data_IF_009801219645
#
_entry.id   IF_009801219645
#
_cell.length_a   1.000
_cell.length_b   1.000
_cell.length_c   1.000
_cell.angle_alpha   90.00
_cell.angle_beta   90.00
_cell.angle_gamma   90.00
#
_symmetry.space_group_name_H-M   'P 1'
#
loop_
_entity.id
_entity.type
_entity.pdbx_description
1 polymer ?
#
# COMPACT_ATOMS: atom_id res chain seq x y z
N UNK A 1 -7.93 6.65 30.26
CA UNK A 1 -7.16 7.36 29.57
C UNK A 1 -7.45 7.66 28.43
N UNK A 2 -7.54 9.47 28.24
CA UNK A 2 -8.04 10.19 26.98
C UNK A 2 -7.13 8.95 25.41
N UNK A 3 -7.66 8.71 24.99
CA UNK A 3 -7.26 8.62 23.40
C UNK A 3 -6.44 9.75 23.06
N UNK A 4 -5.21 9.72 22.64
CA UNK A 4 -4.37 10.76 21.84
C UNK A 4 -5.38 10.70 20.50
N UNK A 5 -6.04 12.11 20.44
CA UNK A 5 -7.47 11.63 19.06
C UNK A 5 -5.55 12.41 18.44
N UNK A 6 -5.34 11.48 17.60
CA UNK A 6 -4.44 11.11 16.26
C UNK A 6 -5.30 11.85 15.32
N UNK A 7 -5.19 13.37 14.71
CA UNK A 7 -5.64 13.61 14.00
C UNK A 7 -6.10 12.59 12.51
N UNK A 8 -7.52 12.30 12.29
CA UNK A 8 -7.84 11.50 11.32
C UNK A 8 -7.30 12.13 10.17
N UNK A 9 -6.50 11.14 8.98
CA UNK A 9 -6.16 11.89 7.56
C UNK A 9 -7.06 13.02 6.98
N UNK A 10 -8.76 12.65 7.18
CA UNK A 10 -9.68 13.56 6.47
C UNK A 10 -9.44 14.75 7.22
N UNK A 11 -9.28 14.84 8.34
CA UNK A 11 -9.47 16.16 9.33
C UNK A 11 -8.05 16.97 9.11
N UNK A 12 -6.79 17.19 8.63
CA UNK A 12 -5.41 17.01 8.11
C UNK A 12 -5.58 17.45 7.14
N UNK A 13 -6.53 17.17 5.64
CA UNK A 13 -6.37 17.50 4.66
C UNK A 13 -7.93 18.65 4.48
N UNK A 14 -9.35 18.17 5.43
CA UNK A 14 -9.85 19.29 5.43
C UNK A 14 -9.04 20.75 6.05
N UNK A 15 -8.50 20.78 7.21
CA UNK A 15 -7.56 21.74 7.53
C UNK A 15 -6.90 22.59 6.79
N UNK A 16 -6.01 21.61 5.77
CA UNK A 16 -5.36 22.06 4.99
C UNK A 16 -5.62 22.55 3.72
N UNK A 17 -7.34 22.26 3.24
CA UNK A 17 -7.70 23.16 2.26
C UNK A 17 -8.22 24.17 2.51
N UNK A 18 -8.69 24.32 4.06
CA UNK A 18 -9.16 25.39 4.74
C UNK A 18 -8.06 26.60 4.47
N UNK A 19 -7.28 26.31 4.87
CA UNK A 19 -5.94 27.17 5.16
C UNK A 19 -5.58 27.26 3.62
N UNK A 20 -6.35 27.16 2.55
CA UNK A 20 -5.91 27.58 1.30
C UNK A 20 -4.91 26.93 0.69
N UNK A 21 -4.25 25.69 1.48
CA UNK A 21 -3.13 25.15 0.31
C UNK A 21 -3.99 24.27 -0.88
N UNK A 22 -2.70 24.23 -1.86
CA UNK A 22 -3.07 23.76 -2.88
C UNK A 22 -3.13 22.28 -3.02
N UNK A 23 -3.27 21.55 -2.78
CA UNK A 23 -4.10 20.11 -2.58
C UNK A 23 -3.88 19.76 -4.64
N UNK A 24 -3.38 18.48 -4.39
CA UNK A 24 -3.89 17.94 -5.86
C UNK A 24 -4.49 16.49 -5.70
N UNK A 25 -5.39 16.57 -6.28
CA UNK A 25 -6.17 14.86 -6.49
C UNK A 25 -5.79 13.99 -7.46
N UNK A 26 -6.10 12.80 -6.90
CA UNK A 26 -6.02 11.31 -8.35
C UNK A 26 -6.58 10.80 -8.03
N UNK A 27 -8.18 10.92 -8.30
CA UNK A 27 -9.61 10.28 -8.54
C UNK A 27 -9.01 8.68 -9.43
N UNK A 28 -9.43 7.86 -8.68
CA UNK A 28 -9.85 6.60 -9.11
C UNK A 28 -10.51 5.62 -8.91
N UNK A 29 -10.89 4.34 -10.11
CA UNK A 29 -12.18 3.28 -9.40
C UNK A 29 -11.94 2.52 -10.82
N UNK A 30 -12.64 1.45 -10.32
CA UNK A 30 -12.37 0.09 -10.90
C UNK A 30 -10.82 -0.24 -11.14
N UNK A 31 -10.98 -1.69 -12.22
CA UNK A 31 -9.58 -2.66 -11.90
C UNK A 31 -9.35 -2.71 -13.26
N UNK A 32 -10.17 -2.53 -14.29
CA UNK A 32 -10.21 -2.42 -16.03
C UNK A 32 -8.22 -2.10 -16.51
N UNK A 33 -7.48 -2.57 -17.10
CA UNK A 33 -5.91 -1.77 -17.57
C UNK A 33 -6.26 -1.35 -18.55
N UNK A 34 -5.52 -0.64 -18.99
CA UNK A 34 -5.38 0.61 -19.97
C UNK A 34 -5.41 -0.37 -21.37
N UNK A 35 -5.80 0.04 -22.42
CA UNK A 35 -5.96 -0.67 -23.42
C UNK A 35 -4.24 -0.91 -24.31
N UNK A 36 -3.86 0.37 -23.79
CA UNK A 36 -1.83 0.31 -24.50
C UNK A 36 -1.57 -0.31 -23.40
N UNK A 37 -2.05 -1.28 -22.52
CA UNK A 37 -0.87 -1.97 -21.56
C UNK A 37 -0.08 -1.03 -20.61
N UNK A 38 -0.17 0.33 -20.60
CA UNK A 38 0.30 0.74 -19.32
C UNK A 38 -0.18 0.84 -18.41
N UNK A 39 0.55 0.69 -16.88
CA UNK A 39 0.23 0.42 -15.21
C UNK A 39 -0.75 2.58 -15.70
N UNK A 40 -2.03 1.87 -15.27
CA UNK A 40 -2.53 3.61 -14.85
C UNK A 40 -3.61 3.55 -13.22
N UNK A 41 -4.03 4.22 -12.95
CA UNK A 41 -4.80 4.58 -11.87
C UNK A 41 -5.55 3.30 -11.55
N UNK A 42 -6.48 3.17 -12.05
CA UNK A 42 -6.97 1.44 -11.94
C UNK A 42 -6.03 0.26 -11.29
N UNK A 43 -4.55 0.67 -11.02
CA UNK A 43 -3.77 -0.81 -10.40
C UNK A 43 -3.80 0.35 -8.90
N UNK A 44 -4.41 1.14 -8.40
CA UNK A 44 -4.72 1.49 -7.30
C UNK A 44 -5.75 0.57 -6.54
N UNK A 45 -6.78 0.21 -7.51
CA UNK A 45 -7.80 -0.45 -6.31
C UNK A 45 -7.23 -2.32 -5.90
N UNK A 46 -8.15 -2.23 -5.09
CA UNK A 46 -7.92 -3.67 -4.23
C UNK A 46 -7.86 -5.09 -5.43
N UNK A 47 -8.91 -4.64 -6.70
CA UNK A 47 -9.61 -5.83 -7.05
C UNK A 47 -8.26 -6.13 -8.50
N UNK A 48 -7.37 -4.93 -8.65
CA UNK A 48 -6.34 -5.21 -9.50
C UNK A 48 -6.00 -6.18 -9.45
N UNK A 49 -5.54 -7.13 -10.60
CA UNK A 49 -4.82 -8.72 -10.61
C UNK A 49 -3.26 -8.78 -10.13
N UNK A 50 -2.57 -8.79 -9.60
CA UNK A 50 -1.52 -8.52 -8.94
C UNK A 50 -1.25 -9.35 -7.48
N UNK A 51 -0.27 -10.31 -7.75
CA UNK A 51 -0.19 -11.65 -6.59
C UNK A 51 0.71 -11.02 -6.13
N UNK A 52 0.88 -11.11 -4.83
CA UNK A 52 2.14 -11.02 -4.06
C UNK A 52 1.60 -12.38 -2.71
N UNK A 53 3.44 -12.79 -2.02
CA UNK A 53 3.30 -13.57 -1.03
C UNK A 53 3.61 -13.10 0.07
N UNK A 54 2.97 -13.57 1.24
CA UNK A 54 3.65 -12.91 2.73
C UNK A 54 3.36 -14.39 3.86
N UNK A 55 4.95 -14.47 4.56
CA UNK A 55 4.51 -15.47 5.27
C UNK A 55 4.35 -17.05 4.40
N UNK A 56 5.24 -17.64 3.03
CA UNK A 56 4.56 -18.43 2.09
C UNK A 56 2.85 -18.66 1.66
N UNK A 57 2.29 -17.92 2.16
CA UNK A 57 0.97 -17.85 1.39
C UNK A 57 0.67 -16.74 0.37
N UNK A 58 0.31 -17.01 -0.98
CA UNK A 58 0.00 -16.41 -2.11
C UNK A 58 -1.22 -15.74 -2.18
N UNK A 59 -1.66 -14.34 -2.06
CA UNK A 59 -2.83 -13.66 -2.53
C UNK A 59 -2.69 -13.33 -3.46
N UNK A 60 -3.62 -13.60 -4.58
CA UNK A 60 -4.26 -13.29 -5.93
C UNK A 60 -4.66 -11.75 -6.20
N UNK A 61 -4.86 -10.79 -4.87
CA UNK A 61 -4.86 -9.92 -4.89
C UNK A 61 -4.79 -8.87 -3.48
N UNK A 62 -4.93 -7.80 -3.59
CA UNK A 62 -5.14 -7.23 -2.09
C UNK A 62 -6.69 -8.01 -1.94
N UNK A 63 -7.24 -7.25 -2.41
CA UNK A 63 -9.21 -8.11 -1.79
C UNK A 63 -8.70 -9.08 -1.09
N UNK A 64 -7.99 -10.56 -1.87
CA UNK A 64 -7.83 -11.56 -1.29
C UNK A 64 -7.03 -11.67 0.35
N UNK A 65 -6.07 -10.77 0.23
CA UNK A 65 -5.11 -10.27 1.47
C UNK A 65 -6.26 -9.39 2.69
N UNK A 66 -7.18 -9.01 2.07
CA UNK A 66 -8.21 -7.92 3.20
C UNK A 66 -9.26 -9.49 3.59
N UNK A 67 -9.40 -9.72 2.81
CA UNK A 67 -11.13 -10.85 3.60
C UNK A 67 -9.90 -12.15 4.09
N UNK A 68 -9.12 -12.75 4.08
CA UNK A 68 -8.23 -13.58 4.60
C UNK A 68 -7.59 -12.92 6.29
N UNK A 69 -7.31 -11.38 5.92
CA UNK A 69 -6.60 -10.76 7.57
C UNK A 69 -8.17 -11.16 7.99
N UNK A 70 -8.94 -10.11 7.47
CA UNK A 70 -10.51 -10.15 8.43
C UNK A 70 -11.00 -11.68 9.06
N UNK A 71 -10.89 -12.59 8.02
CA UNK A 71 -10.78 -14.16 8.68
C UNK A 71 -9.78 -14.60 9.85
N UNK A 72 -9.04 -14.11 9.92
CA UNK A 72 -7.39 -14.56 10.87
C UNK A 72 -7.70 -13.71 11.76
N UNK A 73 -8.75 -12.20 11.97
CA UNK A 73 -8.69 -11.26 12.87
C UNK A 73 -9.81 -12.15 13.87
N UNK A 74 -11.04 -12.72 13.52
CA UNK A 74 -12.10 -13.26 14.07
C UNK A 74 -12.39 -14.64 14.44
N UNK A 75 -10.31 -15.70 13.74
CA UNK A 75 -10.65 -16.45 14.29
C UNK A 75 -11.15 -18.01 13.34
N UNK A 76 -11.78 -17.36 12.14
CA UNK A 76 -12.20 -18.17 11.13
C UNK A 76 -11.63 -18.59 10.04
N UNK A 77 -10.50 -19.73 10.34
CA UNK A 77 -9.16 -20.19 9.45
C UNK A 77 -10.67 -21.08 8.44
N UNK A 78 -11.84 -21.66 8.69
CA UNK A 78 -12.12 -21.73 6.92
C UNK A 78 -12.71 -20.86 6.33
N UNK A 79 -13.13 -19.99 6.48
CA UNK A 79 -13.19 -18.77 5.70
C UNK A 79 -12.50 -18.00 5.12
N UNK A 80 -10.73 -18.07 5.92
CA UNK A 80 -9.51 -17.96 5.26
C UNK A 80 -9.00 -18.78 4.55
N UNK A 81 -9.33 -19.55 4.40
CA UNK A 81 -9.12 -21.08 2.94
C UNK A 81 -10.41 -21.30 1.77
N UNK A 82 -11.07 -20.14 2.27
CA UNK A 82 -12.08 -20.29 1.15
C UNK A 82 -11.88 -18.96 0.43
N UNK A 83 -11.28 -17.59 1.29
CA UNK A 83 -11.00 -16.55 0.51
C UNK A 83 -9.75 -16.87 -0.27
N UNK A 84 -8.66 -17.31 0.37
CA UNK A 84 -7.31 -17.68 -0.23
C UNK A 84 -7.34 -18.53 -1.64
N UNK A 85 -8.95 -19.59 -1.75
CA UNK A 85 -9.19 -20.37 -2.83
C UNK A 85 -9.90 -19.98 -4.07
N UNK A 86 -10.32 -18.47 -3.60
CA UNK A 86 -10.99 -17.93 -4.25
C UNK A 86 -10.88 -17.14 -5.94
N UNK A 87 -10.94 -17.82 -6.77
CA UNK A 87 -10.87 -17.25 -8.05
C UNK A 87 -10.78 -15.94 -8.81
N UNK A 88 -10.95 -15.26 -7.81
CA UNK A 88 -11.34 -13.72 -8.24
C UNK A 88 -11.44 -12.54 -6.93
N UNK A 89 -11.55 -11.57 -7.12
CA UNK A 89 -11.59 -10.84 -6.11
C UNK A 89 -12.97 -10.84 -5.41
N UNK A 90 -14.08 -10.67 -6.75
CA UNK A 90 -15.70 -10.72 -6.50
C UNK A 90 -15.93 -11.98 -5.11
N UNK A 91 -15.24 -13.40 -5.88
CA UNK A 91 -15.21 -14.60 -5.15
C UNK A 91 -14.85 -14.26 -3.43
N UNK A 92 -13.82 -14.02 -3.39
CA UNK A 92 -13.04 -13.63 -1.73
C UNK A 92 -13.75 -12.62 -1.11
N UNK A 93 -14.37 -11.58 -2.14
CA UNK A 93 -15.33 -11.04 -1.36
C UNK A 93 -16.25 -11.17 -0.88
N UNK A 94 -17.01 -12.24 -1.08
CA UNK A 94 -18.07 -12.88 -1.26
C UNK A 94 -17.56 -13.99 0.27
N UNK A 95 -16.86 -14.48 -0.13
CA UNK A 95 -16.31 -15.50 1.32
C UNK A 95 -16.16 -14.35 2.58
N UNK A 96 -15.42 -13.30 2.42
CA UNK A 96 -15.07 -12.71 3.77
C UNK A 96 -16.43 -11.99 4.13
N UNK A 97 -17.49 -12.03 3.73
CA UNK A 97 -18.99 -11.24 4.62
C UNK A 97 -19.67 -12.83 4.89
N UNK A 98 -18.88 -13.93 4.72
CA UNK A 98 -19.17 -15.13 5.67
C UNK A 98 -18.78 -15.59 7.09
N UNK A 99 -17.33 -14.42 7.19
CA UNK A 99 -16.65 -14.82 8.81
C UNK A 99 -17.62 -14.85 9.67
N UNK A 100 -16.97 -15.68 10.66
CA UNK A 100 -17.89 -16.08 11.72
C UNK A 100 -17.24 -15.11 12.75
N UNK A 101 -18.13 -14.70 14.34
CA UNK A 101 -17.60 -13.89 15.01
C UNK A 101 -17.09 -12.78 14.83
N UNK A 102 -17.37 -12.08 13.26
CA UNK A 102 -17.29 -11.19 13.28
C UNK A 102 -17.71 -9.73 14.24
N UNK A 103 -16.50 -8.74 14.66
CA UNK A 103 -17.21 -8.00 15.66
C UNK A 103 -17.04 -6.18 14.85
N UNK A 104 -17.76 -5.61 14.70
CA UNK A 104 -17.43 -4.26 13.96
C UNK A 104 -16.66 -3.40 14.41
N UNK A 105 -16.87 -3.38 15.71
CA UNK A 105 -15.78 -2.27 16.81
C UNK A 105 -14.66 -2.68 16.05
N UNK A 106 -14.23 -4.18 16.17
CA UNK A 106 -12.47 -4.82 15.89
C UNK A 106 -12.42 -4.21 14.73
N UNK A 107 -13.18 -4.73 13.67
CA UNK A 107 -12.75 -4.53 12.42
C UNK A 107 -12.62 -2.87 11.81
N UNK A 108 -13.29 -2.44 12.29
CA UNK A 108 -13.13 -0.64 12.57
C UNK A 108 -11.80 -0.26 12.44
N UNK A 109 -11.58 -0.60 13.83
CA UNK A 109 -10.44 -0.83 14.47
C UNK A 109 -8.86 -1.42 13.55
N UNK A 110 -9.00 -2.21 12.91
CA UNK A 110 -8.24 -3.12 12.61
C UNK A 110 -7.80 -2.95 11.22
N UNK A 111 -8.84 -2.76 9.90
CA UNK A 111 -9.46 -2.48 9.01
C UNK A 111 -7.97 -1.29 7.98
N UNK A 112 -8.10 -0.92 8.81
CA UNK A 112 -7.38 0.58 7.91
C UNK A 112 -5.66 -0.25 7.71
N UNK A 113 -4.97 -0.33 8.89
CA UNK A 113 -3.74 -1.11 9.13
C UNK A 113 -3.62 -2.61 8.27
N UNK A 114 -4.50 -3.50 8.29
CA UNK A 114 -4.76 -4.19 7.34
C UNK A 114 -4.13 -4.22 5.98
N UNK A 115 -4.84 -3.13 5.39
CA UNK A 115 -5.26 -2.71 4.10
C UNK A 115 -3.69 -1.66 3.54
N UNK A 116 -3.65 -1.00 4.75
CA UNK A 116 -1.85 -1.02 4.30
C UNK A 116 -1.01 -1.21 4.65
N UNK A 117 -0.83 -2.58 5.04
CA UNK A 117 -0.05 -3.54 4.72
C UNK A 117 -0.21 -4.51 3.57
N UNK A 118 -1.50 -4.80 3.20
CA UNK A 118 -1.63 -5.27 2.23
C UNK A 118 -1.09 -4.72 1.13
N UNK A 119 -1.08 -3.23 0.84
CA UNK A 119 -0.84 -2.29 0.14
C UNK A 119 0.65 -2.35 -0.38
N UNK A 120 1.31 -2.47 1.18
CA UNK A 120 2.80 -2.16 1.12
C UNK A 120 3.28 -3.61 0.26
N UNK A 121 2.98 -4.81 0.54
CA UNK A 121 3.05 -6.04 0.07
C UNK A 121 3.13 -6.16 -1.45
N UNK A 122 1.46 -5.74 -1.87
CA UNK A 122 1.06 -5.57 -3.39
C UNK A 122 1.80 -4.62 -4.57
N UNK A 123 2.89 -3.62 -3.56
CA UNK A 123 3.05 -1.91 -4.21
C UNK A 123 4.58 -2.47 -3.80
N UNK A 124 5.05 -3.10 -3.48
CA UNK A 124 6.76 -3.58 -2.81
C UNK A 124 6.94 -4.63 -3.42
N UNK A 125 6.02 -6.03 -4.20
CA UNK A 125 6.67 -6.99 -4.43
C UNK A 125 6.63 -6.81 -6.11
N UNK A 126 5.96 -5.95 -6.57
CA UNK A 126 5.61 -5.69 -8.53
C UNK A 126 6.12 -3.92 -8.92
N UNK A 127 7.69 -4.18 -8.71
CA UNK A 127 8.46 -2.93 -9.42
C UNK A 127 7.45 -1.57 -9.87
N UNK A 128 6.68 -2.04 -11.33
CA UNK A 128 6.08 -1.21 -12.17
C UNK A 128 4.58 -0.81 -11.31
N UNK A 129 3.86 -1.27 -10.24
CA UNK A 129 2.54 -0.87 -9.88
C UNK A 129 3.49 0.20 -8.59
N UNK A 130 4.94 -0.46 -7.73
CA UNK A 130 5.21 0.37 -6.69
C UNK A 130 5.62 1.86 -7.74
N UNK A 131 6.51 1.58 -8.55
CA UNK A 131 6.94 2.67 -9.05
C UNK A 131 5.59 4.14 -9.32
N UNK A 132 4.26 3.53 -10.02
CA UNK A 132 2.91 3.57 -10.38
C UNK A 132 2.91 4.68 -8.92
N UNK A 133 2.51 3.97 -7.20
CA UNK A 133 2.04 4.55 -6.34
C UNK A 133 2.79 5.32 -6.24
N UNK A 134 4.35 5.30 -5.88
CA UNK A 134 5.22 6.56 -5.70
C UNK A 134 5.28 7.69 -6.58
N UNK A 135 5.21 7.72 -8.09
CA UNK A 135 4.70 8.47 -8.99
C UNK A 135 3.97 9.41 -8.90
N UNK A 136 2.60 8.89 -7.86
CA UNK A 136 1.63 9.51 -7.50
C UNK A 136 2.08 10.89 -6.69
N UNK A 137 3.20 11.10 -6.01
CA UNK A 137 3.85 12.27 -5.32
C UNK A 137 3.36 12.41 -4.23
N UNK A 138 2.59 13.73 -3.75
CA UNK A 138 2.04 14.18 -2.75
C UNK A 138 0.14 14.34 -3.01
N UNK A 139 0.11 13.78 -4.32
CA UNK A 139 -1.36 13.81 -4.30
C UNK A 139 -2.21 12.88 -3.46
N UNK A 140 -3.38 13.23 -2.82
CA UNK A 140 -4.32 12.72 -2.43
C UNK A 140 -4.59 11.98 -3.54
N UNK A 141 -5.36 10.48 -2.93
CA UNK A 141 -5.41 9.38 -3.62
C UNK A 141 -7.03 9.33 -3.47
N UNK A 142 -8.02 9.54 -4.22
CA UNK A 142 -9.06 9.37 -3.95
C UNK A 142 -10.21 8.19 -4.78
N UNK A 143 -10.51 7.24 -3.95
CA UNK A 143 -11.54 6.00 -4.47
C UNK A 143 -12.93 6.96 -4.59
N UNK A 144 -12.78 6.72 -6.22
CA UNK A 144 -14.27 7.55 -6.76
C UNK A 144 -14.97 6.63 -7.04
N UNK A 145 -15.51 5.45 -6.26
CA UNK A 145 -16.14 5.03 -6.08
C UNK A 145 -18.17 5.60 -5.72
N UNK A 146 -18.92 5.52 -6.74
CA UNK A 146 -19.88 6.35 -6.23
C UNK A 146 -20.98 5.76 -5.29
N UNK A 147 -20.30 4.00 -5.20
CA UNK A 147 -21.38 2.90 -4.37
C UNK A 147 -20.85 2.58 -2.79
N UNK A 148 -19.44 3.16 -2.63
CA UNK A 148 -18.50 2.87 -1.59
C UNK A 148 -18.53 3.87 -0.74
N UNK A 149 -18.67 3.74 0.54
CA UNK A 149 -18.73 5.15 1.25
C UNK A 149 -17.85 4.95 2.39
N UNK A 150 -17.22 3.50 2.84
CA UNK A 150 -16.29 3.14 3.65
C UNK A 150 -14.81 3.21 2.79
N UNK A 151 -14.43 2.47 2.23
CA UNK A 151 -13.51 2.67 1.29
C UNK A 151 -13.39 3.78 0.57
N UNK A 152 -14.26 4.41 -0.11
CA UNK A 152 -14.50 5.50 -1.49
C UNK A 152 -14.90 6.33 -0.97
N UNK A 153 -15.34 7.75 -1.67
CA UNK A 153 -16.05 8.92 -1.12
C UNK A 153 -16.91 8.94 -1.53
N UNK A 154 -17.17 7.76 -2.06
CA UNK A 154 -19.58 7.83 -2.24
C UNK A 154 -19.76 8.53 -3.39
N UNK A 155 -18.64 9.07 -4.56
CA UNK A 155 -19.39 10.11 -5.74
C UNK A 155 -18.17 9.08 -7.02
N UNK A 156 -19.06 9.76 -8.31
CA UNK A 156 -18.25 9.10 -9.47
C UNK A 156 -16.70 10.05 -9.66
N UNK A 157 -15.54 9.41 -10.48
CA UNK A 157 -14.35 9.92 -10.89
C UNK A 157 -14.74 11.35 -11.39
N UNK A 158 -15.98 11.65 -12.01
CA UNK A 158 -16.05 13.08 -12.88
C UNK A 158 -17.23 13.08 -12.43
N UNK A 159 -17.73 13.87 -10.91
CA UNK A 159 -18.26 14.59 -10.04
C UNK A 159 -17.35 15.88 -9.61
N UNK A 160 -18.18 17.18 -10.21
CA UNK A 160 -16.81 18.31 -9.45
C UNK A 160 -16.25 17.63 -8.14
N UNK A 161 -16.88 17.36 -7.25
CA UNK A 161 -16.69 17.23 -5.89
C UNK A 161 -16.08 15.88 -5.40
N UNK A 162 -15.62 15.44 -6.05
CA UNK A 162 -14.16 14.23 -5.52
C UNK A 162 -12.91 15.36 -5.01
N UNK A 163 -12.91 16.05 -6.01
CA UNK A 163 -11.49 16.83 -5.28
C UNK A 163 -11.91 18.06 -4.20
N UNK A 164 -13.14 17.90 -3.22
CA UNK A 164 -13.84 18.79 -2.77
C UNK A 164 -13.91 17.98 -1.56
N UNK A 165 -13.13 17.51 -0.52
CA UNK A 165 -12.95 16.31 0.74
C UNK A 165 -14.17 16.94 2.03
N UNK A 166 -14.59 18.20 2.37
CA UNK A 166 -15.82 18.61 2.75
C UNK A 166 -16.85 18.03 1.90
N UNK A 167 -17.08 17.74 0.28
CA UNK A 167 -18.23 17.51 0.15
C UNK A 167 -18.80 15.78 0.17
N UNK A 168 -17.72 15.01 0.39
CA UNK A 168 -17.36 13.85 0.00
C UNK A 168 -18.62 12.91 1.55
N UNK A 169 -18.92 11.94 0.64
CA UNK A 169 -20.11 11.11 1.21
C UNK A 169 -19.67 10.11 2.14
N UNK A 170 -18.20 9.59 1.79
CA UNK A 170 -17.54 8.54 2.85
C UNK A 170 -16.25 8.91 2.87
N UNK A 171 -15.71 7.68 3.19
CA UNK A 171 -14.55 7.66 4.28
C UNK A 171 -13.14 7.84 3.71
N UNK A 172 -13.01 7.49 2.09
CA UNK A 172 -11.66 7.54 1.24
C UNK A 172 -10.85 6.15 2.25
N UNK A 173 -11.14 5.70 2.79
CA UNK A 173 -9.80 5.19 3.74
C UNK A 173 -9.05 4.41 2.64
N UNK A 174 -9.29 3.59 1.48
CA UNK A 174 -8.20 3.00 0.80
C UNK A 174 -7.38 4.38 0.26
N UNK A 175 -7.68 5.29 -0.34
CA UNK A 175 -7.12 6.53 -0.45
C UNK A 175 -6.07 6.89 0.19
N UNK A 176 -6.27 6.90 1.57
CA UNK A 176 -5.75 6.99 2.25
C UNK A 176 -4.62 6.00 2.84
N UNK A 177 -5.16 4.86 3.12
CA UNK A 177 -4.08 3.52 2.89
C UNK A 177 -3.25 3.29 1.75
N UNK A 178 -3.65 3.67 0.97
CA UNK A 178 -2.27 3.93 -0.45
C UNK A 178 -1.49 4.95 0.01
N UNK A 179 -1.57 5.92 0.12
CA UNK A 179 -0.54 7.21 0.73
C UNK A 179 0.28 6.49 1.28
N UNK A 180 -0.62 6.14 2.53
CA UNK A 180 0.39 5.55 4.03
C UNK A 180 1.15 4.45 3.50
N UNK A 181 1.04 3.77 2.20
CA UNK A 181 1.51 2.54 2.17
C UNK A 181 2.78 2.82 1.33
N UNK A 182 2.38 4.28 0.56
CA UNK A 182 3.62 5.12 -0.20
C UNK A 182 4.54 5.80 0.60
N UNK A 183 4.33 6.02 1.75
CA UNK A 183 5.32 6.84 2.64
C UNK A 183 6.16 5.19 3.10
N UNK A 184 5.03 4.09 3.48
CA UNK A 184 6.19 3.43 4.08
C UNK A 184 7.43 2.80 3.01
N UNK A 185 6.70 2.54 1.92
CA UNK A 185 7.99 2.09 0.46
C UNK A 185 8.98 3.66 0.43
N UNK A 186 8.38 4.56 0.14
CA UNK A 186 9.56 5.46 0.49
C UNK A 186 10.68 5.32 1.33
N UNK A 187 10.03 5.49 2.94
CA UNK A 187 11.21 5.43 3.42
C UNK A 187 12.16 3.78 3.53
N UNK A 188 11.40 2.72 3.30
CA UNK A 188 12.43 1.54 2.80
C UNK A 188 13.14 1.80 1.63
N UNK A 189 12.67 2.82 0.68
CA UNK A 189 13.94 2.56 -0.46
C UNK A 189 14.97 3.54 0.31
N UNK A 190 14.88 4.51 0.96
CA UNK A 190 15.53 5.17 1.50
C UNK A 190 16.82 4.58 2.65
N UNK A 191 16.19 3.56 3.22
CA UNK A 191 17.22 3.41 4.46
C UNK A 191 17.95 2.12 3.65
N UNK A 192 17.76 1.29 2.49
CA UNK A 192 17.99 0.74 1.36
C UNK A 192 19.42 1.43 0.81
N UNK A 193 19.19 2.51 0.30
CA UNK A 193 20.12 3.28 -0.34
C UNK A 193 21.35 4.17 0.75
N UNK A 194 20.98 4.62 1.58
CA UNK A 194 22.26 5.29 2.97
C UNK A 194 22.72 3.50 3.29
N UNK A 195 22.07 2.74 3.37
CA UNK A 195 23.09 1.11 3.36
C UNK A 195 24.15 0.61 2.68
N UNK A 196 23.61 0.93 1.20
CA UNK A 196 24.75 0.53 0.42
C UNK A 196 25.46 1.86 0.03
N UNK A 197 25.34 2.90 0.47
CA UNK A 197 26.45 4.07 0.74
C UNK A 197 27.78 3.00 1.57
N UNK A 198 27.44 3.13 2.76
CA UNK A 198 28.44 3.04 3.27
C UNK A 198 29.35 1.87 3.73
N UNK A 199 29.09 0.88 2.46
CA UNK A 199 30.11 -0.29 1.82
C UNK A 199 31.19 -0.11 1.14
N UNK A 200 31.30 1.28 0.65
CA UNK A 200 32.42 1.49 -0.53
C UNK A 200 33.50 2.37 0.22
N UNK A 201 34.23 2.11 1.69
CA UNK A 201 35.57 2.72 2.41
C UNK A 201 36.31 2.14 2.70
N UNK A 202 36.78 0.71 2.31
CA UNK A 202 38.14 0.16 2.51
C UNK A 202 38.57 -0.83 1.61
N UNK A 203 39.28 -0.62 0.70
CA UNK A 203 40.39 -0.99 0.19
C UNK A 203 41.86 -0.59 0.73
N UNK A 204 42.81 -0.29 1.89
CA UNK A 204 43.97 -0.18 1.78
C UNK A 204 44.57 -0.64 1.26
N UNK A 205 45.34 0.34 0.31
CA UNK A 205 46.75 -0.21 -0.36
C UNK A 205 47.94 -0.82 0.77
N UNK A 206 48.54 -1.78 0.87
CA UNK A 206 49.45 -2.45 1.01
C UNK A 206 50.46 -2.44 0.38
N UNK A 207 51.42 -1.45 0.50
CA UNK A 207 52.56 -1.11 -0.25
C UNK A 207 53.78 -2.26 -0.20
N UNK A 208 54.21 -1.78 -1.84
CA UNK A 208 55.63 -3.25 -1.53
C UNK A 208 56.30 -2.79 -0.63
N UNK A 209 57.44 -4.11 -0.22
CA UNK A 209 58.55 -4.14 0.94
C UNK A 209 59.59 -4.92 -0.25
N UNK A 210 60.86 -3.99 -0.86
CA UNK A 210 61.88 -4.19 -1.58
C UNK A 210 62.58 -5.01 -0.47
N UNK A 211 63.17 -6.50 -0.97
CA UNK A 211 64.75 -7.12 -0.56
C UNK A 211 65.22 -7.82 -1.34
N UNK A 212 66.24 -6.54 -1.78
CA UNK A 212 67.96 -7.43 -2.85
C UNK A 212 68.53 -7.80 -1.83
N UNK A 213 69.57 -8.56 -2.61
CA UNK A 213 71.19 -9.06 -2.85
C UNK A 213 71.29 -9.49 -1.16
N UNK A 214 72.29 -10.12 -0.68
CA UNK A 214 72.97 -10.77 -1.81
C UNK A 214 73.93 -12.02 -1.05
N UNK A 215 74.96 -13.34 -1.39
CA UNK A 215 76.44 -13.45 -1.55
C UNK A 215 76.26 -14.78 -0.73
N UNK A 216 76.77 -16.04 -1.26
CA UNK A 216 77.90 -16.56 -0.68
C UNK A 216 77.62 -18.44 -0.68
N UNK A 217 78.52 -19.07 -1.90
CA UNK A 217 79.52 -19.83 -2.48
C UNK A 217 78.97 -21.50 -1.31
N UNK A 218 79.34 -22.32 -1.29
CA UNK A 218 79.73 -23.35 -0.83
C UNK A 218 79.31 -24.95 -1.91
#
# INVERSE_FOLDING_TARGET
MPHSHAMEPIDELLADTARGRRVKYLPFWGHRPRRDGQVGPHCLSQWWPSAFTVDEVVYASAEHWMMAGKARLFGDGEAERAVLRAGSPAAAKTAGRLVRGFDEDVWIRERFALVVAGSVHKFGQDAELGRYLLDTGDRVLVEASPVDRIWGVGLAADDERVERPGEWRGLNLLGFALMAARERLRAAGAGAAESGAAGVGAVGSGGTVSGGADGGRG
#
